data_IF_930254825409
#
_entry.id   IF_930254825409
#
_cell.length_a   1.000
_cell.length_b   1.000
_cell.length_c   1.000
_cell.angle_alpha   90.00
_cell.angle_beta   90.00
_cell.angle_gamma   90.00
#
_symmetry.space_group_name_H-M   'P 1'
#
loop_
_entity.id
_entity.type
_entity.pdbx_description
1 polymer ?
#
# COMPACT_ATOMS: atom_id res chain seq x y z
N UNK A 1 -24.09 10.10 19.11
CA UNK A 1 -23.64 8.88 20.02
C UNK A 1 -22.58 9.35 21.09
N UNK A 2 -22.92 9.04 22.09
CA UNK A 2 -21.80 9.10 23.52
C UNK A 2 -20.32 8.41 22.70
N UNK A 3 -19.68 8.75 23.22
CA UNK A 3 -18.43 8.72 21.66
C UNK A 3 -17.62 7.25 22.54
N UNK A 4 -16.04 6.98 21.31
CA UNK A 4 -15.85 5.68 21.08
C UNK A 4 -14.95 5.66 22.68
N UNK A 5 -14.57 4.83 22.92
CA UNK A 5 -13.56 4.60 24.10
C UNK A 5 -12.21 4.90 23.60
N UNK A 6 -11.34 5.76 24.56
CA UNK A 6 -9.97 5.88 24.29
C UNK A 6 -9.32 4.70 24.00
N UNK A 7 -9.48 3.12 24.59
CA UNK A 7 -8.88 2.47 24.16
C UNK A 7 -9.22 1.40 22.76
N UNK A 8 -10.52 1.58 22.18
CA UNK A 8 -11.00 1.28 20.95
C UNK A 8 -11.54 2.63 20.05
N UNK A 9 -10.75 3.23 19.31
CA UNK A 9 -10.70 4.59 18.85
C UNK A 9 -11.10 4.55 17.56
N UNK A 10 -11.73 5.56 16.97
CA UNK A 10 -12.22 5.56 15.90
C UNK A 10 -11.96 6.75 15.47
N UNK A 11 -11.56 6.95 13.99
CA UNK A 11 -11.41 8.04 13.26
C UNK A 11 -12.40 8.01 12.24
N UNK A 12 -12.96 9.14 12.01
CA UNK A 12 -13.36 9.53 10.88
C UNK A 12 -13.42 10.52 9.72
N UNK A 13 -13.37 10.11 8.86
CA UNK A 13 -13.18 11.34 7.38
C UNK A 13 -14.12 11.69 6.59
N UNK A 14 -14.12 12.51 5.91
CA UNK A 14 -14.71 11.95 4.08
C UNK A 14 -13.87 12.44 3.25
N UNK A 15 -13.56 11.59 2.29
CA UNK A 15 -12.38 11.21 1.32
C UNK A 15 -13.27 12.33 0.13
N UNK A 16 -12.86 13.07 0.09
CA UNK A 16 -12.54 13.61 -1.30
C UNK A 16 -11.50 13.70 -2.57
N UNK A 17 -11.69 13.88 -3.58
CA UNK A 17 -10.69 14.13 -4.53
C UNK A 17 -9.67 15.38 -4.30
N UNK A 18 -10.58 16.43 -4.32
CA UNK A 18 -10.56 17.89 -3.93
C UNK A 18 -9.49 18.02 -2.97
N UNK A 19 -9.58 17.21 -1.40
CA UNK A 19 -9.10 17.18 -0.45
C UNK A 19 -7.91 16.49 -0.16
N UNK A 20 -7.47 15.70 -1.08
CA UNK A 20 -6.54 13.98 -1.46
C UNK A 20 -6.58 14.27 -3.10
N UNK A 21 -6.14 14.64 -4.10
CA UNK A 21 -6.03 14.98 -5.21
C UNK A 21 -5.24 13.65 -6.01
N UNK A 22 -4.51 13.17 -5.36
CA UNK A 22 -3.68 11.93 -5.99
C UNK A 22 -4.78 11.07 -5.54
N UNK A 23 -5.44 10.22 -5.09
CA UNK A 23 -6.42 9.14 -5.14
C UNK A 23 -6.90 9.40 -6.47
N UNK A 24 -7.35 10.27 -7.33
CA UNK A 24 -7.91 10.25 -8.74
C UNK A 24 -6.58 9.65 -9.52
N UNK A 25 -5.47 9.81 -9.58
CA UNK A 25 -4.86 9.06 -10.20
C UNK A 25 -4.67 7.51 -9.66
N UNK A 26 -5.47 6.85 -8.55
CA UNK A 26 -5.41 5.47 -8.71
C UNK A 26 -6.48 4.77 -9.25
N UNK A 27 -6.72 5.12 -10.83
CA UNK A 27 -7.59 4.79 -11.47
C UNK A 27 -7.83 3.32 -12.15
N UNK A 28 -9.13 2.39 -11.28
CA UNK A 28 -9.47 1.20 -11.79
C UNK A 28 -10.84 1.12 -12.79
N UNK A 29 -10.52 0.46 -13.61
CA UNK A 29 -11.90 0.65 -14.60
C UNK A 29 -13.21 1.80 -14.43
N UNK A 30 -11.96 2.98 -14.88
CA UNK A 30 -12.44 4.51 -14.94
C UNK A 30 -12.81 5.30 -13.41
N UNK A 31 -12.81 4.62 -12.54
CA UNK A 31 -13.14 4.96 -10.88
C UNK A 31 -12.29 5.23 -10.01
N UNK A 32 -12.24 6.08 -9.82
CA UNK A 32 -10.89 6.36 -8.16
C UNK A 32 -10.86 5.68 -7.22
N UNK A 33 -10.20 4.63 -7.30
CA UNK A 33 -10.71 3.37 -6.36
C UNK A 33 -9.08 3.79 -5.33
N UNK A 34 -9.58 3.34 -3.97
CA UNK A 34 -8.44 3.85 -2.69
C UNK A 34 -7.84 2.48 -2.88
N UNK A 35 -6.34 2.79 -2.86
CA UNK A 35 -5.04 2.46 -3.59
C UNK A 35 -5.20 1.01 -1.85
N UNK A 36 -4.72 -0.11 -1.79
CA UNK A 36 -4.05 -0.90 -1.09
C UNK A 36 -3.22 -0.80 -0.10
N UNK A 37 -2.44 0.15 -0.63
CA UNK A 37 -1.11 0.93 -0.24
C UNK A 37 -1.39 1.71 1.04
N UNK A 38 -2.87 2.59 0.75
CA UNK A 38 -3.88 3.62 1.43
C UNK A 38 -4.36 3.11 2.98
N UNK A 39 -4.81 1.91 2.90
CA UNK A 39 -5.11 1.30 4.25
C UNK A 39 -3.94 1.04 4.93
N UNK A 40 -3.07 1.24 4.51
CA UNK A 40 -1.54 0.55 5.30
C UNK A 40 -1.08 1.70 5.71
N UNK A 41 -1.26 3.09 5.04
CA UNK A 41 -0.97 3.92 5.71
C UNK A 41 -2.19 4.69 6.43
N UNK A 42 -3.39 4.67 6.32
CA UNK A 42 -4.50 4.57 7.68
C UNK A 42 -3.84 4.35 8.80
N UNK A 43 -3.69 2.68 8.63
CA UNK A 43 -3.05 1.93 9.54
C UNK A 43 -2.17 1.97 10.83
N UNK A 44 -0.76 2.41 9.88
CA UNK A 44 -0.02 3.20 10.36
C UNK A 44 -0.19 4.40 10.91
N UNK A 45 -0.66 5.64 10.47
CA UNK A 45 -0.77 6.84 11.46
C UNK A 45 -1.72 6.62 12.56
N UNK A 46 -2.89 5.80 12.42
CA UNK A 46 -3.58 5.64 13.67
C UNK A 46 -2.92 5.11 14.69
N UNK A 47 -1.89 3.65 14.73
CA UNK A 47 -1.81 3.03 15.42
C UNK A 47 -0.21 4.22 16.36
N UNK A 48 0.37 5.05 15.34
CA UNK A 48 1.17 6.36 15.58
C UNK A 48 0.70 7.26 16.42
N UNK A 49 -0.55 7.83 16.27
CA UNK A 49 -1.43 8.38 16.97
C UNK A 49 -1.75 8.14 18.43
N UNK A 50 -1.87 7.00 18.23
CA UNK A 50 -2.41 5.91 19.90
C UNK A 50 -1.32 5.75 20.59
N UNK A 51 0.38 5.98 20.29
CA UNK A 51 1.42 5.67 20.87
C UNK A 51 1.65 6.85 21.04
N UNK A 52 1.63 7.74 20.19
CA UNK A 52 1.89 9.94 20.70
C UNK A 52 1.10 10.20 21.97
N UNK A 53 -0.10 9.37 21.95
CA UNK A 53 -1.04 9.61 23.27
C UNK A 53 -1.05 8.86 24.15
N UNK A 54 -0.53 7.88 23.98
CA UNK A 54 -0.12 7.45 25.45
C UNK A 54 0.80 7.11 26.91
N UNK A 55 0.59 7.04 27.61
CA UNK A 55 0.90 6.79 29.09
C UNK A 55 2.54 7.26 28.80
N UNK A 56 3.15 6.32 28.15
CA UNK A 56 4.75 5.71 27.65
C UNK A 56 5.37 5.43 26.12
N UNK A 57 4.86 6.53 25.40
CA UNK A 57 5.03 6.55 23.95
C UNK A 57 6.79 5.99 23.78
N UNK A 58 6.66 4.48 22.94
CA UNK A 58 7.84 3.86 22.01
C UNK A 58 8.56 4.81 21.02
N UNK A 59 9.80 4.56 20.99
CA UNK A 59 10.50 5.02 19.43
C UNK A 59 9.99 4.19 18.59
N UNK A 60 9.05 4.32 17.94
CA UNK A 60 8.88 3.45 16.87
C UNK A 60 9.98 3.30 15.30
N UNK A 61 10.66 2.29 15.66
CA UNK A 61 11.83 1.81 14.39
C UNK A 61 10.83 1.00 12.95
N UNK A 62 9.93 0.49 13.02
CA UNK A 62 9.19 0.12 12.41
C UNK A 62 7.94 -0.45 12.71
N UNK A 63 7.01 -0.88 11.47
CA UNK A 63 5.54 -1.19 11.51
C UNK A 63 5.12 -2.45 10.83
N UNK A 64 4.28 -3.55 10.99
CA UNK A 64 4.38 -4.80 10.66
C UNK A 64 2.42 -4.81 10.42
N UNK A 65 2.32 -4.95 9.55
CA UNK A 65 0.56 -5.30 9.00
C UNK A 65 0.51 -6.62 8.40
N UNK A 66 -0.29 -7.80 9.45
CA UNK A 66 -0.79 -8.82 9.44
C UNK A 66 -1.99 -8.83 8.82
N UNK A 67 -2.37 -10.29 8.61
CA UNK A 67 -4.02 -10.39 8.08
C UNK A 67 -4.24 -9.75 7.71
N UNK A 68 -3.86 -8.71 6.64
CA UNK A 68 -4.87 -7.99 5.90
C UNK A 68 -5.71 -8.49 4.91
N UNK A 69 -7.68 -8.83 5.22
CA UNK A 69 -7.95 -9.06 4.37
C UNK A 69 -9.04 -7.53 3.71
N UNK A 70 -8.62 -7.89 2.03
CA UNK A 70 -9.76 -7.04 1.63
C UNK A 70 -10.47 -7.18 0.36
N UNK A 71 -11.88 -7.03 1.55
CA UNK A 71 -12.96 -7.40 0.76
C UNK A 71 -14.17 -6.80 -0.27
N UNK A 72 -13.80 -5.11 -0.14
CA UNK A 72 -14.30 -4.54 -1.39
C UNK A 72 -13.86 -3.59 -1.38
N UNK A 73 -13.99 -2.76 -2.61
CA UNK A 73 -12.93 -1.40 -3.58
C UNK A 73 -13.81 -0.70 -2.97
N UNK A 74 -13.25 0.39 -1.91
CA UNK A 74 -13.56 2.16 -1.44
C UNK A 74 -13.62 2.94 -3.02
N UNK A 75 -14.71 3.42 -3.65
CA UNK A 75 -14.31 4.20 -4.55
C UNK A 75 -14.84 5.80 -4.11
N UNK A 76 -13.64 6.44 -4.15
CA UNK A 76 -14.06 8.00 -3.55
C UNK A 76 -14.36 8.83 -5.34
N UNK A 77 -15.90 9.32 -4.87
CA UNK A 77 -16.20 9.62 -5.83
C UNK A 77 -15.34 11.51 -5.88
N UNK A 78 -15.70 11.58 -6.98
CA UNK A 78 -15.80 12.97 -8.07
C UNK A 78 -15.86 14.21 -7.87
N UNK A 79 -17.11 14.35 -6.37
CA UNK A 79 -17.81 15.35 -6.19
C UNK A 79 -17.60 16.23 -5.03
N UNK A 80 -18.27 16.98 -4.67
CA UNK A 80 -18.04 17.84 -3.59
C UNK A 80 -18.67 17.13 -2.42
N UNK A 81 -19.27 15.83 -2.02
CA UNK A 81 -19.68 15.30 -1.08
C UNK A 81 -18.68 14.35 -0.68
N UNK A 82 -18.18 13.34 -1.76
CA UNK A 82 -17.07 12.54 -1.21
C UNK A 82 -17.76 11.23 -0.48
N UNK A 83 -17.31 10.68 0.13
CA UNK A 83 -17.32 9.52 0.62
C UNK A 83 -16.95 9.40 2.27
N UNK A 84 -18.09 9.15 3.32
CA UNK A 84 -17.28 9.23 4.82
C UNK A 84 -16.77 7.72 4.77
N UNK A 85 -15.95 7.62 5.81
CA UNK A 85 -14.57 6.49 5.98
C UNK A 85 -14.82 6.51 7.30
N UNK A 86 -14.38 5.38 7.91
CA UNK A 86 -14.75 5.01 9.22
C UNK A 86 -13.14 4.12 9.84
N UNK A 87 -12.15 4.36 10.72
CA UNK A 87 -11.19 3.40 11.05
C UNK A 87 -10.96 3.39 12.01
N UNK A 88 -11.71 2.00 12.71
CA UNK A 88 -11.47 1.62 13.55
C UNK A 88 -10.58 1.05 14.39
N UNK A 89 -9.63 1.16 15.62
CA UNK A 89 -8.71 0.29 15.59
C UNK A 89 -8.48 -0.05 17.24
N UNK A 90 -8.68 -1.38 17.55
CA UNK A 90 -8.87 -1.55 19.10
C UNK A 90 -7.13 -2.81 19.21
N UNK A 91 -6.99 -2.95 20.58
CA UNK A 91 -6.36 -3.81 21.39
C UNK A 91 -6.29 -5.49 20.75
N UNK A 92 -5.37 -6.30 20.06
CA UNK A 92 -5.97 -7.26 19.74
C UNK A 92 -5.90 -7.99 20.62
N UNK A 93 -6.36 -9.56 20.65
CA UNK A 93 -6.91 -10.88 21.32
C UNK A 93 -5.59 -11.09 21.35
N UNK A 94 -5.17 -11.59 20.15
CA UNK A 94 -3.98 -12.02 19.73
C UNK A 94 -2.25 -11.68 19.79
N UNK A 95 -2.22 -10.87 21.19
CA UNK A 95 -0.70 -10.72 21.22
C UNK A 95 0.63 -11.67 22.09
N UNK A 96 1.21 -12.61 21.22
CA UNK A 96 2.45 -12.77 21.79
C UNK A 96 3.21 -12.19 22.35
N UNK A 97 2.92 -12.30 23.65
CA UNK A 97 3.38 -11.84 25.33
C UNK A 97 5.24 -10.92 24.61
N UNK A 98 6.06 -11.88 23.77
CA UNK A 98 7.06 -11.28 23.85
C UNK A 98 7.50 -10.38 21.99
N UNK A 99 6.45 -10.48 21.49
CA UNK A 99 6.16 -9.29 19.90
C UNK A 99 5.88 -8.27 20.34
N UNK A 100 5.31 -7.99 21.37
CA UNK A 100 4.83 -6.60 21.31
C UNK A 100 3.68 -6.34 21.52
N UNK A 101 2.95 -4.79 21.46
CA UNK A 101 1.97 -4.84 21.55
C UNK A 101 0.99 -4.51 19.86
N UNK A 102 -0.03 -5.03 19.89
CA UNK A 102 -0.76 -5.46 18.52
C UNK A 102 -2.35 -4.88 18.39
N UNK A 103 -2.74 -4.55 17.32
CA UNK A 103 -3.89 -3.86 17.17
C UNK A 103 -4.36 -4.45 16.05
N UNK A 104 -6.23 -4.78 15.91
CA UNK A 104 -6.58 -4.91 14.92
C UNK A 104 -7.37 -4.15 14.60
N UNK A 105 -7.58 -3.76 12.93
CA UNK A 105 -8.24 -2.75 12.34
C UNK A 105 -9.70 -2.71 11.60
N UNK A 106 -9.93 -1.83 11.37
CA UNK A 106 -10.84 -2.11 10.25
C UNK A 106 -10.99 -0.82 9.56
N UNK A 107 -11.61 -0.81 8.34
CA UNK A 107 -12.34 0.38 7.24
C UNK A 107 -13.41 -0.26 6.94
N UNK A 108 -14.47 1.10 7.19
CA UNK A 108 -15.94 1.05 6.72
C UNK A 108 -16.24 2.22 6.11
N UNK A 109 -17.21 2.38 4.77
CA UNK A 109 -17.79 3.28 4.47
C UNK A 109 -18.65 3.45 4.86
N UNK A 110 -19.18 5.09 4.80
CA UNK A 110 -21.36 4.81 4.71
C UNK A 110 -21.32 5.77 4.05
N UNK A 111 -22.39 5.22 2.53
CA UNK A 111 -23.01 6.28 1.67
C UNK A 111 -24.16 7.16 2.30
N UNK A 112 -24.12 7.83 1.09
CA UNK A 112 -25.04 9.13 1.67
C UNK A 112 -26.48 8.72 1.62
N UNK A 113 -26.82 7.29 1.24
CA UNK A 113 -28.03 6.87 1.88
C UNK A 113 -28.38 5.75 3.42
N UNK A 114 -27.11 6.01 4.04
CA UNK A 114 -26.68 5.39 4.61
C UNK A 114 -26.19 3.88 4.71
N UNK A 115 -26.14 3.19 3.59
CA UNK A 115 -25.68 2.02 3.62
C UNK A 115 -24.01 2.25 4.20
N UNK A 116 -23.56 1.02 4.52
CA UNK A 116 -22.55 0.38 5.28
C UNK A 116 -21.91 -0.29 4.08
N UNK A 117 -20.12 -0.72 4.08
CA UNK A 117 -19.63 -1.06 3.54
C UNK A 117 -18.27 -1.37 3.90
N UNK A 118 -17.61 -3.02 4.38
CA UNK A 118 -16.74 -3.21 5.02
C UNK A 118 -15.79 -3.24 4.10
N UNK A 119 -14.44 -2.73 3.92
CA UNK A 119 -13.50 -2.38 3.12
C UNK A 119 -12.28 -3.39 3.47
N UNK A 120 -11.90 -3.14 4.85
CA UNK A 120 -10.72 -3.56 4.93
C UNK A 120 -11.01 -4.50 6.37
N UNK A 121 -9.83 -5.15 6.72
CA UNK A 121 -9.87 -5.49 8.02
C UNK A 121 -8.06 -6.11 8.49
N UNK A 122 -7.21 -6.17 9.09
CA UNK A 122 -6.32 -6.08 9.48
C UNK A 122 -5.62 -6.39 10.84
N UNK A 123 -4.46 -6.60 10.79
CA UNK A 123 -3.54 -5.94 12.38
C UNK A 123 -2.54 -5.45 12.03
N UNK A 124 -2.40 -4.74 13.44
CA UNK A 124 -0.80 -3.76 12.94
C UNK A 124 -0.24 -3.79 14.30
N UNK A 125 1.13 -3.75 14.17
CA UNK A 125 2.35 -3.70 15.51
C UNK A 125 3.17 -3.28 15.16
N UNK A 126 3.67 -2.21 16.13
CA UNK A 126 5.00 -1.32 15.80
C UNK A 126 6.06 -1.93 16.66
N UNK A 127 7.06 -2.28 16.09
CA UNK A 127 8.52 -3.13 16.28
C UNK A 127 8.43 -4.26 16.27
N UNK A 128 7.77 -5.13 15.88
CA UNK A 128 7.23 -6.09 15.89
C UNK A 128 7.81 -7.17 15.04
N UNK A 129 9.27 -6.60 13.89
CA UNK A 129 9.54 -6.87 13.27
C UNK A 129 11.13 -6.26 13.27
N UNK A 130 12.48 -6.71 13.77
CA UNK A 130 13.75 -6.18 13.41
C UNK A 130 14.04 -5.74 12.02
N UNK A 131 14.47 -4.21 11.63
CA UNK A 131 14.80 -4.27 10.59
C UNK A 131 16.65 -4.50 10.49
N UNK A 132 16.47 -4.64 8.92
CA UNK A 132 17.84 -5.27 8.69
C UNK A 132 18.32 -7.07 7.89
N UNK A 133 16.80 -7.40 7.76
CA UNK A 133 16.44 -8.70 7.19
C UNK A 133 17.41 -8.24 5.66
N UNK A 134 17.91 -9.43 5.66
CA UNK A 134 18.90 -9.65 4.29
C UNK A 134 18.02 -9.60 2.91
N UNK A 135 17.63 -8.67 2.36
CA UNK A 135 16.37 -9.12 1.03
C UNK A 135 16.98 -9.99 -0.20
N UNK A 136 16.13 -10.48 -0.94
CA UNK A 136 16.15 -11.94 -1.93
C UNK A 136 17.00 -11.15 -2.71
N UNK A 137 18.02 -11.83 -3.12
CA UNK A 137 19.01 -11.39 -4.39
C UNK A 137 18.51 -11.25 -5.72
N UNK A 138 18.62 -9.73 -6.20
CA UNK A 138 17.95 -9.83 -7.60
C UNK A 138 19.21 -10.70 -8.82
N UNK A 139 18.41 -11.77 -9.41
CA UNK A 139 19.24 -12.08 -10.65
C UNK A 139 19.29 -11.52 -11.72
N UNK A 140 20.00 -12.33 -12.78
CA UNK A 140 20.37 -11.55 -13.56
C UNK A 140 18.89 -11.47 -14.51
N UNK A 141 18.61 -9.99 -14.77
CA UNK A 141 17.26 -10.03 -15.85
C UNK A 141 17.79 -9.00 -16.58
N UNK A 142 17.81 -9.75 -17.99
CA UNK A 142 18.07 -9.31 -18.90
C UNK A 142 16.93 -8.58 -19.83
N UNK A 143 15.83 -8.35 -19.72
CA UNK A 143 14.90 -7.93 -20.49
C UNK A 143 14.36 -6.78 -19.86
N UNK A 144 13.87 -5.59 -20.59
CA UNK A 144 13.81 -4.11 -20.13
C UNK A 144 12.67 -3.59 -20.81
N UNK A 145 11.75 -2.98 -20.02
CA UNK A 145 10.75 -1.93 -20.54
C UNK A 145 10.71 -0.96 -20.13
N UNK A 146 10.29 0.19 -20.29
CA UNK A 146 10.03 1.42 -19.25
C UNK A 146 8.55 1.09 -18.57
N UNK A 147 8.69 1.89 -18.21
CA UNK A 147 7.21 1.99 -16.56
C UNK A 147 6.85 2.77 -17.73
N UNK A 148 6.93 3.08 -18.80
CA UNK A 148 5.56 4.06 -19.31
C UNK A 148 4.49 3.15 -20.35
N UNK A 149 5.41 1.91 -20.66
CA UNK A 149 5.28 1.17 -21.64
C UNK A 149 4.32 -0.04 -20.28
N UNK A 150 4.86 -0.50 -19.39
CA UNK A 150 4.12 -0.63 -18.39
C UNK A 150 2.54 -0.50 -17.97
N UNK A 151 2.62 0.74 -17.97
CA UNK A 151 1.48 1.70 -17.50
C UNK A 151 0.62 1.66 -18.63
N UNK A 152 1.20 2.09 -19.73
CA UNK A 152 0.65 2.13 -20.93
C UNK A 152 -0.64 0.50 -21.71
N UNK A 153 0.41 -0.64 -21.37
CA UNK A 153 -0.39 -1.85 -21.17
C UNK A 153 -1.69 -2.13 -20.17
N UNK A 154 -1.30 -1.61 -18.74
CA UNK A 154 -2.17 -1.76 -17.76
C UNK A 154 -3.51 -0.58 -17.89
N UNK A 155 -3.37 0.42 -18.34
CA UNK A 155 -4.08 0.85 -19.10
C UNK A 155 -5.30 0.25 -20.36
N UNK A 156 -4.58 -0.30 -21.10
CA UNK A 156 -5.67 -0.94 -22.17
C UNK A 156 -6.39 -2.64 -21.21
N UNK A 157 -6.30 -2.90 -19.99
CA UNK A 157 -6.89 -3.87 -18.91
C UNK A 157 -7.46 -3.08 -18.24
N UNK A 158 -7.93 -1.80 -18.02
CA UNK A 158 -8.50 -1.03 -17.33
C UNK A 158 -7.63 -0.32 -15.51
N UNK A 159 -6.62 -0.28 -16.06
CA UNK A 159 -5.92 0.16 -15.02
C UNK A 159 -4.69 1.09 -15.60
N UNK A 160 -5.75 2.72 -15.47
CA UNK A 160 -5.47 3.50 -15.68
C UNK A 160 -4.78 4.59 -14.22
N UNK A 161 -3.93 4.44 -13.99
CA UNK A 161 -2.91 5.47 -13.24
C UNK A 161 -2.55 5.90 -13.44
N UNK A 162 -2.69 7.42 -12.71
CA UNK A 162 -1.79 8.39 -12.90
C UNK A 162 -1.01 8.65 -12.63
N UNK A 163 -0.26 10.04 -12.44
CA UNK A 163 1.18 10.91 -12.27
C UNK A 163 1.72 10.24 -10.68
N UNK A 164 0.82 10.14 -10.20
CA UNK A 164 1.19 9.80 -8.69
C UNK A 164 1.61 8.37 -8.34
N UNK A 165 1.36 7.39 -9.52
CA UNK A 165 1.26 5.98 -9.61
C UNK A 165 2.15 5.57 -10.80
N UNK A 166 2.76 6.20 -11.12
CA UNK A 166 3.40 6.26 -12.32
C UNK A 166 4.97 6.02 -12.03
N UNK A 167 5.38 5.74 -11.00
CA UNK A 167 6.86 6.08 -10.95
C UNK A 167 7.71 4.83 -11.15
N UNK A 168 7.30 3.45 -11.73
CA UNK A 168 8.45 2.49 -12.40
C UNK A 168 9.53 3.39 -13.68
N UNK A 169 10.34 3.12 -13.43
CA UNK A 169 11.15 3.66 -14.31
C UNK A 169 11.84 2.48 -15.78
N UNK A 170 12.26 1.60 -14.99
CA UNK A 170 13.45 0.73 -15.35
C UNK A 170 12.76 -0.65 -15.17
N UNK A 171 11.37 -1.25 -15.62
CA UNK A 171 11.06 -2.47 -15.38
C UNK A 171 11.82 -3.40 -15.80
N UNK A 172 12.83 -4.47 -15.18
CA UNK A 172 13.70 -5.92 -15.56
C UNK A 172 12.96 -7.13 -15.01
N UNK A 173 12.97 -7.94 -16.34
CA UNK A 173 13.07 -9.39 -16.15
C UNK A 173 13.54 -10.18 -17.42
N UNK A 174 13.23 -11.55 -16.80
CA UNK A 174 13.59 -12.12 -17.96
C UNK A 174 12.94 -13.06 -18.98
N UNK A 175 11.52 -12.56 -19.13
CA UNK A 175 10.72 -13.55 -19.65
C UNK A 175 10.40 -14.90 -18.97
N UNK A 176 10.81 -15.30 -18.33
CA UNK A 176 10.87 -17.33 -18.21
C UNK A 176 10.32 -17.42 -16.74
N UNK A 177 10.87 -16.87 -15.85
CA UNK A 177 10.70 -16.36 -14.67
C UNK A 177 9.52 -15.71 -13.97
N UNK A 178 8.34 -15.85 -13.07
CA UNK A 178 7.65 -15.21 -12.09
C UNK A 178 8.19 -13.82 -11.66
N UNK A 179 9.32 -13.29 -11.90
CA UNK A 179 10.30 -12.12 -11.35
C UNK A 179 10.49 -10.87 -11.90
N UNK A 180 10.18 -9.45 -11.62
CA UNK A 180 10.26 -8.70 -11.90
C UNK A 180 11.51 -7.79 -10.98
N UNK A 181 12.49 -6.58 -11.48
CA UNK A 181 12.45 -5.93 -10.58
C UNK A 181 12.76 -4.22 -11.10
N UNK A 182 12.68 -3.21 -10.69
CA UNK A 182 12.17 -1.66 -11.17
C UNK A 182 13.40 -0.98 -10.07
N UNK A 183 13.14 0.27 -10.72
CA UNK A 183 14.09 1.43 -10.33
C UNK A 183 12.82 2.68 -10.02
N UNK A 184 12.65 3.00 -8.62
CA UNK A 184 11.38 4.70 -8.44
C UNK A 184 12.43 5.18 -7.19
N UNK A 185 12.08 6.45 -7.37
CA UNK A 185 12.18 7.12 -5.79
C UNK A 185 11.53 6.83 -4.71
N UNK A 186 11.63 6.68 -3.49
CA UNK A 186 10.70 6.39 -2.41
C UNK A 186 10.31 7.86 -2.44
N UNK A 187 9.34 8.28 -1.74
CA UNK A 187 8.43 9.61 -1.12
C UNK A 187 7.71 9.67 -0.12
N UNK A 188 7.35 11.03 0.72
CA UNK A 188 7.01 10.86 1.60
C UNK A 188 5.40 11.75 1.21
N UNK A 189 5.82 12.57 0.47
CA UNK A 189 4.52 13.51 0.03
C UNK A 189 4.17 12.68 -1.93
N UNK A 190 3.27 13.36 -2.24
CA UNK A 190 2.46 13.25 -3.65
C UNK A 190 3.17 14.63 -4.37
N UNK A 191 3.46 15.63 -4.18
CA UNK A 191 4.20 17.07 -4.07
C UNK A 191 3.02 17.51 -5.34
N UNK A 192 1.58 17.08 -5.03
CA UNK A 192 0.11 17.87 -5.84
C UNK A 192 -0.61 18.65 -5.27
N UNK A 193 -0.31 18.80 -3.53
CA UNK A 193 -1.15 19.53 -2.94
C UNK A 193 -0.41 20.24 -1.20
N UNK A 194 -0.29 21.41 -0.99
CA UNK A 194 0.10 21.64 0.05
C UNK A 194 -0.65 21.44 1.46
N UNK A 195 0.48 21.14 2.25
CA UNK A 195 -0.09 20.87 3.72
C UNK A 195 -0.63 19.52 3.68
N UNK A 196 0.10 18.18 2.76
CA UNK A 196 -0.43 16.92 2.68
C UNK A 196 -0.45 16.27 4.19
N UNK A 197 -1.07 14.85 3.71
CA UNK A 197 -1.17 14.34 5.18
C UNK A 197 0.38 13.41 5.53
N UNK A 198 1.03 13.48 6.42
CA UNK A 198 2.22 12.97 6.90
C UNK A 198 2.45 10.94 6.48
N UNK A 199 3.19 10.70 6.00
CA UNK A 199 3.61 9.06 5.37
C UNK A 199 4.98 9.19 5.86
N UNK A 200 4.72 7.70 6.07
CA UNK A 200 6.27 7.14 6.01
C UNK A 200 6.89 6.74 4.69
N UNK A 201 5.97 5.99 3.98
CA UNK A 201 6.19 6.38 2.86
C UNK A 201 4.47 6.75 2.20
N UNK A 202 4.53 7.83 1.09
CA UNK A 202 3.61 8.10 0.63
C UNK A 202 3.02 6.60 -0.37
N UNK A 203 1.21 7.06 -0.36
CA UNK A 203 1.17 5.52 -0.51
C UNK A 203 1.15 5.10 -2.04
N UNK A 204 1.09 6.42 -3.21
CA UNK A 204 1.82 5.97 -4.51
C UNK A 204 3.21 5.19 -4.25
N UNK A 205 4.00 5.50 -3.31
CA UNK A 205 5.30 4.44 -3.61
C UNK A 205 5.37 3.58 -2.88
N UNK A 206 4.79 3.38 -2.23
CA UNK A 206 4.38 1.58 -1.78
C UNK A 206 3.31 0.40 -2.78
N UNK A 207 2.33 1.12 -3.50
CA UNK A 207 1.56 0.77 -4.13
C UNK A 207 2.79 0.55 -5.86
N UNK A 208 3.94 1.30 -6.04
CA UNK A 208 4.65 0.60 -6.69
C UNK A 208 4.63 -0.64 -6.67
N UNK A 209 5.15 -1.12 -5.80
CA UNK A 209 5.98 -2.74 -5.41
C UNK A 209 4.56 -3.48 -5.50
N UNK A 210 3.36 -2.99 -4.91
CA UNK A 210 2.02 -4.26 -5.99
C UNK A 210 2.04 -4.21 -7.30
N UNK A 211 1.90 -3.15 -8.04
CA UNK A 211 2.27 -2.70 -9.37
C UNK A 211 3.04 -3.83 -10.34
N UNK A 212 4.28 -3.50 -9.24
CA UNK A 212 5.58 -4.91 -9.82
C UNK A 212 5.21 -6.29 -9.83
N UNK A 213 4.46 -6.58 -8.57
CA UNK A 213 3.69 -8.05 -8.50
C UNK A 213 3.19 -8.28 -9.78
N UNK A 214 2.12 -7.10 -10.90
CA UNK A 214 1.43 -7.43 -11.74
C UNK A 214 2.32 -7.58 -13.01
N UNK A 215 3.96 -7.66 -13.20
CA UNK A 215 4.85 -7.66 -14.05
C UNK A 215 5.09 -8.85 -13.66
N UNK A 216 5.44 -9.71 -12.62
CA UNK A 216 6.39 -10.26 -12.12
C UNK A 216 5.00 -11.67 -12.54
N UNK A 217 3.76 -11.36 -12.33
CA UNK A 217 2.52 -12.29 -12.74
C UNK A 217 2.79 -12.90 -14.61
N UNK A 218 3.02 -12.13 -15.04
CA UNK A 218 2.92 -12.14 -16.40
C UNK A 218 4.50 -12.52 -16.89
N UNK A 219 5.59 -12.47 -15.86
CA UNK A 219 7.15 -13.09 -16.58
C UNK A 219 7.88 -11.78 -16.85
N UNK A 220 7.23 -10.74 -16.93
CA UNK A 220 7.82 -9.20 -17.67
C UNK A 220 7.13 -9.28 -19.54
N UNK A 221 5.90 -10.56 -19.52
CA UNK A 221 5.89 -10.56 -21.35
C UNK A 221 4.62 -9.29 -21.29
N UNK A 222 4.45 -8.14 -21.46
CA UNK A 222 3.31 -7.41 -21.45
C UNK A 222 2.20 -7.66 -22.89
N UNK A 223 2.58 -8.39 -23.55
CA UNK A 223 1.52 -8.69 -24.59
C UNK A 223 1.00 -10.22 -24.20
N UNK A 224 1.71 -10.63 -23.19
CA UNK A 224 0.46 -11.95 -22.66
C UNK A 224 -0.55 -11.37 -21.67
N UNK A 225 -0.61 -10.03 -21.15
CA UNK A 225 -1.33 -9.38 -20.03
C UNK A 225 -3.31 -9.36 -20.80
N UNK A 226 -3.72 -10.36 -19.93
CA UNK A 226 -5.31 -10.72 -20.42
C UNK A 226 -6.22 -9.33 -19.00
N UNK A 227 -5.82 -9.27 -18.03
CA UNK A 227 -6.08 -8.31 -16.54
C UNK A 227 -5.15 -7.93 -16.10
N UNK A 228 -5.80 -7.22 -15.42
CA UNK A 228 -4.57 -6.51 -14.20
C UNK A 228 -5.07 -7.56 -12.72
N UNK A 229 -4.51 -7.13 -11.71
CA UNK A 229 -4.85 -7.93 -10.43
C UNK A 229 -4.88 -6.87 -9.11
N UNK A 230 -5.34 -7.46 -8.34
CA UNK A 230 -5.78 -6.80 -7.39
C UNK A 230 -5.48 -7.36 -5.76
N UNK A 231 -4.57 -7.05 -5.22
CA UNK A 231 -4.82 -7.51 -4.15
C UNK A 231 -6.15 -8.17 -2.72
N UNK A 232 -6.19 -8.92 -2.43
CA UNK A 232 -7.58 -9.23 -1.73
C UNK A 232 -7.19 -9.66 -0.33
N UNK A 233 -5.74 -10.58 -0.01
CA UNK A 233 -4.79 -10.95 1.16
C UNK A 233 -3.90 -10.43 0.70
N UNK A 234 -3.30 -9.92 2.06
CA UNK A 234 -2.21 -9.62 2.58
C UNK A 234 -1.40 -10.25 3.65
N UNK A 235 -0.55 -11.36 3.85
CA UNK A 235 -0.47 -12.12 4.67
C UNK A 235 0.49 -11.36 5.67
N UNK A 236 1.70 -10.92 5.23
CA UNK A 236 2.32 -9.35 5.79
C UNK A 236 3.04 -8.27 5.10
N UNK A 237 3.03 -7.18 5.47
CA UNK A 237 3.73 -6.30 5.46
C UNK A 237 4.62 -5.56 5.97
N UNK A 238 6.12 -5.31 5.97
CA UNK A 238 6.87 -4.80 7.03
C UNK A 238 7.23 -3.43 6.42
N UNK A 239 7.05 -1.87 7.49
CA UNK A 239 7.53 -1.12 6.90
C UNK A 239 8.48 -0.08 8.03
N UNK A 240 9.46 0.27 7.19
CA UNK A 240 10.17 0.81 7.97
C UNK A 240 10.76 2.37 7.80
N UNK A 241 10.54 3.30 8.16
CA UNK A 241 10.85 4.72 8.03
C UNK A 241 12.36 4.57 7.74
N UNK A 242 12.18 6.08 6.58
CA UNK A 242 13.63 6.08 6.02
C UNK A 242 14.23 6.74 6.61
N UNK A 243 15.92 6.98 6.50
CA UNK A 243 16.44 7.81 7.23
C UNK A 243 16.51 8.57 6.64
N UNK A 244 17.00 10.28 6.85
CA UNK A 244 17.40 11.16 6.31
C UNK A 244 18.38 11.44 5.39
N UNK A 245 19.23 9.92 5.29
CA UNK A 245 20.28 9.91 3.64
C UNK A 245 19.28 9.24 2.56
N UNK A 246 18.44 8.38 3.02
CA UNK A 246 17.47 8.16 1.89
C UNK A 246 16.45 8.56 1.26
N UNK A 247 16.24 10.07 2.25
CA UNK A 247 15.32 10.78 1.90
C UNK A 247 15.87 11.67 0.94
N UNK A 248 17.28 12.29 1.14
CA UNK A 248 18.42 12.95 0.28
C UNK A 248 18.45 12.30 -0.88
N UNK A 249 18.98 10.93 -0.65
CA UNK A 249 18.85 10.33 -2.46
C UNK A 249 17.46 8.89 -2.46
N UNK A 250 16.57 9.49 -2.60
CA UNK A 250 15.35 8.76 -2.63
C UNK A 250 15.36 7.28 -3.53
N UNK A 251 16.49 6.72 -4.62
CA UNK A 251 16.86 5.94 -5.32
C UNK A 251 16.28 4.51 -4.21
N UNK A 252 15.63 3.86 -4.95
CA UNK A 252 15.48 2.68 -4.23
C UNK A 252 14.87 1.38 -5.50
N UNK A 253 15.22 -0.20 -4.87
CA UNK A 253 14.73 -0.81 -5.86
C UNK A 253 13.98 -2.02 -5.46
N UNK A 254 12.75 -2.05 -6.12
CA UNK A 254 12.23 -2.73 -5.55
C UNK A 254 12.01 -4.31 -6.47
N UNK A 255 11.81 -5.69 -5.92
CA UNK A 255 11.84 -6.63 -6.60
C UNK A 255 10.58 -7.72 -5.89
N UNK A 256 9.93 -7.96 -7.28
CA UNK A 256 8.72 -8.59 -6.99
C UNK A 256 8.84 -10.07 -7.49
N UNK A 257 8.02 -11.39 -6.69
CA UNK A 257 8.44 -12.74 -7.48
C UNK A 257 7.58 -13.31 -7.18
N UNK A 258 6.64 -14.48 -7.80
CA UNK A 258 5.57 -15.05 -8.06
C UNK A 258 5.77 -16.34 -7.84
N UNK A 259 5.42 -16.85 -6.40
CA UNK A 259 5.99 -18.70 -5.78
C UNK A 259 4.39 -19.49 -6.12
N UNK A 260 3.69 -18.69 -6.36
CA UNK A 260 2.14 -19.80 -6.41
C UNK A 260 1.49 -19.06 -8.02
N UNK A 261 1.16 -19.88 -9.02
CA UNK A 261 0.11 -19.12 -10.03
C UNK A 261 -1.21 -20.19 -9.76
N UNK A 262 -1.65 -19.16 -9.58
CA UNK A 262 -3.38 -20.29 -9.70
C UNK A 262 -4.06 -19.59 -11.25
N UNK A 263 -5.17 -19.78 -11.91
CA UNK A 263 -5.77 -19.37 -12.93
C UNK A 263 -6.72 -18.17 -12.03
N UNK A 264 -7.16 -17.80 -11.32
CA UNK A 264 -7.48 -16.87 -10.55
C UNK A 264 -6.73 -16.06 -9.24
N UNK A 265 -5.63 -16.63 -9.04
CA UNK A 265 -5.33 -16.74 -7.60
C UNK A 265 -3.68 -16.36 -7.56
N UNK A 266 -2.91 -15.69 -7.69
CA UNK A 266 -1.40 -15.71 -6.87
C UNK A 266 -0.76 -15.56 -5.85
N UNK A 267 0.13 -16.41 -5.45
CA UNK A 267 1.04 -16.00 -4.57
C UNK A 267 2.23 -14.84 -4.29
N UNK A 268 2.21 -14.11 -4.28
CA UNK A 268 3.46 -13.26 -4.86
C UNK A 268 4.16 -12.43 -3.57
N UNK A 269 5.28 -12.01 -3.38
CA UNK A 269 5.99 -11.49 -2.57
C UNK A 269 7.07 -10.45 -3.57
N UNK A 270 6.73 -9.12 -2.88
CA UNK A 270 7.48 -7.98 -3.39
C UNK A 270 8.46 -7.39 -1.91
N UNK A 271 10.01 -6.87 -2.21
CA UNK A 271 10.91 -6.02 -1.53
C UNK A 271 11.02 -4.90 -2.30
N UNK A 272 11.21 -3.53 -1.34
CA UNK A 272 12.11 -2.46 -1.62
C UNK A 272 12.84 -2.42 -1.06
N UNK A 273 14.39 -1.78 -1.60
CA UNK A 273 15.53 -1.72 -0.55
C UNK A 273 16.44 -0.35 -1.66
N UNK A 274 16.58 0.36 -0.34
CA UNK A 274 17.31 1.96 -0.86
C UNK A 274 18.69 1.12 -1.38
N UNK A 275 19.43 2.42 -1.97
CA UNK A 275 20.59 2.00 -2.47
C UNK A 275 22.09 1.93 -1.28
N UNK A 276 22.11 2.42 -0.36
CA UNK A 276 22.60 2.43 1.00
C UNK A 276 22.59 0.83 1.94
#
# INVERSE_FOLDING_TARGET
MPGCSAVEPVWRNVLRIRDVPWLRDHSLGGEAVFPAAGYFSMAIEAVTQVNELSSKPVKIDGFVLRDVSIKAALVTPDDDDGIEVMFSLRPSIFTEAEQGQWWDFNVSSVSAAGHWNDHVTGTIGINARQRGQTPRKIPNLPQRATGKAWNDGLKEVGFDYGPSFQGMVDVQSDGKNYIAATHFDIKQESGVLEGESRYVLHPGTVDLCLQLIIVSIYAGKLNDMTCGAVPIQVDEVAIWPPSEEQLKNPAATAFSFTDQRGIRSFVSGSQLVSND
#
